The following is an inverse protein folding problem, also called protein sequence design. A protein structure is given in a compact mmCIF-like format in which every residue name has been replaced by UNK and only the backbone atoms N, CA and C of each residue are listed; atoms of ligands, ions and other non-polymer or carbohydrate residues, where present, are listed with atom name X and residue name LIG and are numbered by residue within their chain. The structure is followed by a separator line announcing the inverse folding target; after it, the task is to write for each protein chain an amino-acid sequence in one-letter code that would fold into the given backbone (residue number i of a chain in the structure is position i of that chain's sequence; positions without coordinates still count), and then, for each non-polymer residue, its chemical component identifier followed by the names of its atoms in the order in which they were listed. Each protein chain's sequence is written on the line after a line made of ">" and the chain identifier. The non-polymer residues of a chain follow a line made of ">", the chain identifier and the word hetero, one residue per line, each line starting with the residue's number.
data_IF_324730426430
#
_entry.id   IF_324730426430
#
_cell.length_a   1.000
_cell.length_b   1.000
_cell.length_c   1.000
_cell.angle_alpha   90.00
_cell.angle_beta   90.00
_cell.angle_gamma   90.00
#
_symmetry.space_group_name_H-M   'P 1'
#
loop_
_entity.id
_entity.type
_entity.pdbx_description
1 polymer ?
#
# COMPACT_ATOMS: atom_id res chain seq x y z
N UNK A 1 23.02 -14.25 -13.02
CA UNK A 1 23.04 -14.80 -11.81
C UNK A 1 22.65 -13.50 -10.98
N UNK A 2 23.40 -12.35 -10.77
CA UNK A 2 23.70 -11.42 -9.95
C UNK A 2 22.41 -10.34 -10.11
N UNK A 3 21.67 -10.51 -11.16
CA UNK A 3 20.05 -9.92 -11.51
C UNK A 3 19.26 -10.54 -10.48
N UNK A 4 19.17 -12.06 -10.69
CA UNK A 4 18.37 -12.78 -10.29
C UNK A 4 18.74 -12.53 -8.45
N UNK A 5 19.65 -12.77 -8.22
CA UNK A 5 20.21 -12.52 -6.20
C UNK A 5 19.68 -11.65 -6.20
N UNK A 6 19.89 -10.03 -6.64
CA UNK A 6 19.69 -8.39 -6.18
C UNK A 6 18.02 -8.39 -6.15
N UNK A 7 17.25 -9.03 -7.41
CA UNK A 7 16.11 -9.07 -6.87
C UNK A 7 15.32 -9.49 -6.15
N UNK A 8 15.74 -10.89 -5.70
CA UNK A 8 15.19 -11.90 -4.27
C UNK A 8 15.97 -10.93 -2.86
N UNK A 9 17.06 -10.49 -3.09
CA UNK A 9 17.47 -9.79 -1.41
C UNK A 9 16.96 -9.24 -1.35
N UNK A 10 16.76 -7.92 -2.49
CA UNK A 10 16.41 -6.70 -1.78
C UNK A 10 14.58 -6.68 -1.55
N UNK A 11 13.60 -8.06 -2.87
CA UNK A 11 12.64 -7.76 -2.26
C UNK A 11 12.24 -8.14 -0.66
N UNK A 12 13.35 -9.25 -0.36
CA UNK A 12 13.48 -9.61 0.75
C UNK A 12 13.53 -9.01 1.89
N UNK A 13 14.13 -7.80 1.62
CA UNK A 13 14.75 -7.17 3.17
C UNK A 13 13.62 -5.61 3.15
N UNK A 14 13.43 -5.16 1.52
CA UNK A 14 12.42 -4.11 1.64
C UNK A 14 11.19 -4.79 2.12
N UNK A 15 10.83 -6.11 1.96
CA UNK A 15 9.69 -6.73 2.80
C UNK A 15 9.47 -6.62 4.44
N UNK A 16 10.71 -6.61 4.97
CA UNK A 16 10.92 -6.98 6.04
C UNK A 16 10.85 -5.15 6.89
N UNK A 17 11.96 -4.22 5.71
CA UNK A 17 11.87 -2.99 6.58
C UNK A 17 10.16 -2.07 6.32
N UNK A 18 9.65 -2.64 5.34
CA UNK A 18 8.14 -1.89 5.13
C UNK A 18 7.10 -2.37 5.85
N UNK A 19 6.88 -3.90 6.52
CA UNK A 19 6.43 -4.21 7.80
C UNK A 19 6.89 -3.98 8.86
N UNK A 20 7.64 -3.48 9.02
CA UNK A 20 8.36 -2.64 10.11
C UNK A 20 8.19 -1.57 10.37
N UNK A 21 7.88 -0.70 9.37
CA UNK A 21 7.49 0.68 9.03
C UNK A 21 5.82 0.80 9.52
N UNK A 22 5.17 -0.47 9.30
CA UNK A 22 3.52 -0.44 9.70
C UNK A 22 3.68 -0.89 11.12
N UNK A 23 4.70 -1.10 11.91
CA UNK A 23 4.79 -1.26 13.22
C UNK A 23 4.35 -0.01 14.00
N UNK A 24 3.82 -0.12 14.94
CA UNK A 24 2.68 0.77 15.82
C UNK A 24 3.89 2.03 16.15
N UNK A 25 5.15 1.41 17.00
CA UNK A 25 5.99 2.78 17.28
C UNK A 25 6.36 3.65 16.33
N UNK A 26 6.45 3.27 15.05
CA UNK A 26 6.87 4.08 14.02
C UNK A 26 5.95 4.42 12.77
N UNK A 27 4.97 3.85 12.44
CA UNK A 27 3.80 3.86 11.71
C UNK A 27 3.69 5.46 11.65
N UNK A 28 2.86 5.76 12.75
CA UNK A 28 2.40 7.30 12.72
C UNK A 28 3.17 8.00 12.66
N UNK A 29 4.59 7.88 12.41
CA UNK A 29 5.81 9.45 12.05
C UNK A 29 6.18 9.59 10.85
N UNK A 30 6.33 8.20 10.42
CA UNK A 30 7.82 7.59 9.10
C UNK A 30 6.83 7.56 7.87
N UNK A 31 6.23 6.04 8.10
CA UNK A 31 5.19 5.71 6.99
C UNK A 31 3.65 6.22 6.91
N UNK A 32 3.05 6.44 7.68
CA UNK A 32 1.81 7.32 7.98
C UNK A 32 1.50 8.23 6.61
N UNK A 33 2.09 9.25 6.63
CA UNK A 33 2.38 10.45 5.30
C UNK A 33 2.41 9.56 4.46
N UNK A 34 2.85 8.50 3.96
CA UNK A 34 3.07 7.83 2.70
C UNK A 34 1.24 7.68 2.14
N UNK A 35 0.89 6.85 3.57
CA UNK A 35 -0.60 6.27 3.48
C UNK A 35 -1.91 7.46 3.36
N UNK A 36 -1.55 8.17 3.47
CA UNK A 36 -1.99 9.64 3.24
C UNK A 36 -3.10 8.90 2.02
N UNK A 37 -2.86 8.85 0.96
CA UNK A 37 -3.03 8.56 -0.37
C UNK A 37 -3.67 7.03 -0.53
N UNK A 38 -4.97 7.04 0.26
CA UNK A 38 -5.71 5.46 -0.25
C UNK A 38 -5.48 5.30 -1.14
N UNK A 39 -5.85 5.89 -2.32
CA UNK A 39 -5.86 5.53 -3.50
C UNK A 39 -4.53 5.94 -4.41
N UNK A 40 -3.51 5.16 -4.37
CA UNK A 40 -1.91 6.17 -4.48
C UNK A 40 -2.20 6.66 -6.45
N UNK A 41 -1.44 7.34 -6.57
CA UNK A 41 -1.29 8.00 -7.70
C UNK A 41 0.54 7.90 -8.07
N UNK A 42 0.73 8.19 -9.39
CA UNK A 42 2.26 7.90 -9.89
C UNK A 42 3.19 8.75 -8.81
N UNK A 43 2.91 9.77 -8.44
CA UNK A 43 3.13 10.82 -7.58
C UNK A 43 3.24 10.11 -6.20
N UNK A 44 2.21 9.72 -6.04
CA UNK A 44 2.09 9.49 -4.40
C UNK A 44 3.46 7.78 -3.71
N UNK A 45 4.09 7.69 -5.06
CA UNK A 45 5.11 6.56 -5.48
C UNK A 45 6.54 7.16 -4.33
N UNK A 46 6.65 8.86 -4.19
CA UNK A 46 7.85 9.04 -3.99
C UNK A 46 7.50 10.54 -2.93
N UNK A 47 6.23 10.76 -2.41
CA UNK A 47 5.53 11.14 -1.23
C UNK A 47 5.44 10.25 -0.54
N UNK A 48 6.92 9.92 0.28
CA UNK A 48 7.23 9.60 1.94
C UNK A 48 7.72 10.41 2.90
N UNK A 49 8.26 10.41 4.03
CA UNK A 49 9.17 10.73 4.63
C UNK A 49 10.37 10.20 4.31
N UNK A 50 11.21 11.37 4.47
CA UNK A 50 12.84 10.95 4.30
C UNK A 50 13.53 9.78 4.90
N UNK A 51 13.08 9.54 5.78
CA UNK A 51 13.38 8.43 6.52
C UNK A 51 13.01 7.03 5.99
N UNK A 52 11.61 7.03 6.05
CA UNK A 52 10.69 5.81 5.45
C UNK A 52 11.54 5.76 4.05
N UNK A 53 11.55 6.57 2.98
CA UNK A 53 12.01 5.93 1.86
C UNK A 53 14.18 5.72 1.98
N UNK A 54 14.78 6.69 2.60
CA UNK A 54 15.64 5.77 2.93
C UNK A 54 16.10 4.48 3.03
N UNK A 55 14.87 3.98 4.43
CA UNK A 55 14.94 2.45 4.65
C UNK A 55 14.76 1.58 3.95
N UNK A 56 13.71 1.95 2.91
CA UNK A 56 13.55 1.48 1.90
C UNK A 56 14.36 1.29 0.77
N UNK A 57 15.18 1.93 0.37
CA UNK A 57 15.88 2.01 -0.84
C UNK A 57 17.13 1.33 -0.29
N UNK A 58 17.85 1.74 1.11
CA UNK A 58 18.87 0.82 1.81
C UNK A 58 19.07 -0.82 1.25
N UNK A 59 17.77 -1.44 1.03
CA UNK A 59 18.49 -2.65 0.58
C UNK A 59 19.50 -2.48 -0.75
N UNK A 60 19.31 -1.88 -1.78
CA UNK A 60 19.38 -1.63 -3.14
C UNK A 60 21.27 -0.99 -2.84
N UNK A 61 21.72 -0.39 -2.25
CA UNK A 61 22.83 0.05 -1.67
C UNK A 61 23.54 -0.77 -1.27
N UNK A 62 23.31 -1.44 -0.25
CA UNK A 62 23.45 -2.52 0.55
C UNK A 62 24.56 -3.59 -0.39
N UNK A 63 23.43 -4.18 -1.27
CA UNK A 63 24.02 -5.44 -2.08
C UNK A 63 25.16 -5.11 -2.86
N UNK A 64 25.97 -4.64 -3.37
CA UNK A 64 27.18 -4.37 -4.57
C UNK A 64 27.65 -4.29 -3.14
N UNK A 65 28.03 -4.26 -1.61
CA UNK A 65 29.17 -4.13 -0.91
C UNK A 65 28.79 -5.87 -0.27
N UNK A 66 28.19 -6.24 -0.69
CA UNK A 66 28.26 -7.67 -0.62
C UNK A 66 28.27 -8.81 -1.26
N UNK A 67 27.76 -8.29 -2.47
CA UNK A 67 27.64 -9.58 -4.23
C UNK A 67 28.51 -8.77 -5.03
N UNK A 68 29.26 -9.57 -5.73
CA UNK A 68 29.99 -9.10 -7.22
C UNK A 68 28.92 -8.68 -8.02
N UNK A 69 28.42 -6.93 -8.21
CA UNK A 69 27.69 -6.04 -9.11
C UNK A 69 27.79 -5.39 -10.30
N UNK A 70 28.18 -5.35 -11.39
CA UNK A 70 29.04 -4.58 -12.22
C UNK A 70 27.95 -3.29 -11.85
N UNK A 71 28.98 -1.97 -12.23
CA UNK A 71 28.45 -0.69 -12.38
C UNK A 71 27.45 -0.60 -13.05
N UNK A 72 27.38 -0.76 -14.34
CA UNK A 72 26.62 -0.45 -15.41
C UNK A 72 24.82 -1.01 -14.81
N UNK A 73 25.14 -2.25 -14.61
CA UNK A 73 23.94 -3.46 -14.39
C UNK A 73 23.13 -2.75 -12.75
N UNK A 74 24.39 -2.25 -12.09
CA UNK A 74 23.72 -1.47 -10.67
C UNK A 74 22.69 -0.14 -11.40
N UNK A 75 23.32 0.47 -11.89
CA UNK A 75 22.40 1.77 -12.59
C UNK A 75 21.63 1.07 -13.00
N UNK A 76 21.39 0.43 -14.25
CA UNK A 76 20.12 0.17 -15.05
C UNK A 76 19.23 -0.71 -14.34
N UNK A 77 19.63 -1.29 -12.94
CA UNK A 77 18.46 -2.04 -12.17
C UNK A 77 18.20 -0.84 -11.26
N UNK A 78 18.72 0.27 -10.63
CA UNK A 78 18.16 1.26 -9.99
C UNK A 78 16.96 1.98 -10.85
N UNK A 79 17.54 1.98 -12.11
CA UNK A 79 16.46 3.10 -12.70
C UNK A 79 15.15 1.89 -12.80
N UNK A 80 15.20 0.66 -13.46
CA UNK A 80 14.01 -0.04 -13.30
C UNK A 80 13.01 -0.63 -12.11
N UNK A 81 14.44 -0.15 -10.87
CA UNK A 81 13.70 0.01 -9.22
C UNK A 81 12.24 1.00 -9.62
N UNK A 82 12.61 2.44 -9.74
CA UNK A 82 12.12 3.52 -9.62
C UNK A 82 10.84 3.30 -10.36
N UNK A 83 11.29 2.75 -11.83
CA UNK A 83 9.91 3.01 -12.84
C UNK A 83 9.29 1.82 -11.79
N UNK A 84 9.52 0.83 -11.37
CA UNK A 84 8.76 -0.16 -10.59
C UNK A 84 7.85 0.65 -9.52
N UNK A 85 8.51 1.27 -8.78
CA UNK A 85 7.97 1.49 -7.56
C UNK A 85 6.45 3.03 -8.32
N UNK A 86 7.00 3.69 -9.66
CA UNK A 86 5.40 4.55 -9.87
C UNK A 86 4.93 3.63 -10.35
N UNK A 87 5.33 1.95 -11.46
CA UNK A 87 4.28 1.49 -11.41
C UNK A 87 3.02 0.77 -10.35
N UNK A 88 3.96 0.35 -9.30
CA UNK A 88 3.02 -0.42 -8.49
C UNK A 88 1.89 0.74 -7.86
N UNK A 89 2.37 2.01 -8.07
CA UNK A 89 0.99 3.20 -7.61
C UNK A 89 0.36 4.07 -8.49
N UNK A 90 0.47 3.16 -9.69
CA UNK A 90 -0.42 3.99 -11.24
C UNK A 90 -2.21 4.15 -11.27
N UNK A 91 -2.24 3.36 -10.44
CA UNK A 91 -3.74 2.67 -10.49
C UNK A 91 -4.25 1.27 -11.58
N UNK A 92 -3.09 0.98 -12.06
CA UNK A 92 -3.41 0.27 -13.65
C UNK A 92 -2.93 -1.15 -12.87
N UNK A 93 -4.38 -2.15 -12.68
CA UNK A 93 -4.52 -3.37 -12.37
C UNK A 93 -4.09 -4.68 -13.51
N UNK A 94 -3.52 -4.21 -14.55
CA UNK A 94 -3.50 -5.12 -15.56
C UNK A 94 -2.13 -6.19 -15.04
N UNK A 95 -2.34 -7.13 -14.70
CA UNK A 95 -1.12 -8.10 -14.77
C UNK A 95 -1.57 -9.67 -15.43
N UNK A 96 -0.61 -9.80 -16.35
CA UNK A 96 -0.72 -10.94 -17.29
C UNK A 96 -1.33 -12.32 -16.18
N UNK A 97 -2.21 -13.12 -16.38
CA UNK A 97 -2.80 -14.07 -15.65
C UNK A 97 -2.16 -14.88 -14.74
N UNK A 98 -1.26 -15.34 -15.54
CA UNK A 98 -0.18 -16.54 -15.20
C UNK A 98 0.98 -15.76 -14.06
N UNK A 99 1.20 -14.44 -13.76
CA UNK A 99 1.76 -13.61 -13.23
C UNK A 99 1.17 -13.07 -12.11
N UNK A 100 -0.17 -13.21 -11.78
CA UNK A 100 -1.03 -12.35 -10.86
C UNK A 100 -0.77 -13.18 -9.53
N UNK A 101 -0.26 -14.80 -9.59
CA UNK A 101 -0.02 -15.31 -8.10
C UNK A 101 1.54 -14.89 -7.88
N UNK A 102 2.39 -14.20 -8.59
CA UNK A 102 3.61 -14.33 -8.06
C UNK A 102 4.19 -12.54 -7.90
N UNK A 103 3.57 -11.60 -8.97
CA UNK A 103 3.85 -10.44 -8.72
C UNK A 103 2.87 -9.55 -7.77
N UNK A 104 3.30 -9.09 -6.78
CA UNK A 104 2.82 -8.05 -5.98
C UNK A 104 2.98 -6.42 -7.09
N UNK A 105 1.85 -6.45 -7.80
CA UNK A 105 1.53 -5.12 -8.35
C UNK A 105 0.64 -4.05 -7.84
N UNK A 106 0.24 -3.04 -9.02
CA UNK A 106 -0.73 -2.27 -8.34
C UNK A 106 -1.48 -2.68 -7.51
N UNK A 107 -2.38 -3.46 -8.12
CA UNK A 107 -3.73 -3.94 -7.40
C UNK A 107 -3.41 -4.14 -5.84
N UNK A 108 -2.43 -4.97 -5.69
CA UNK A 108 -1.76 -5.67 -4.55
C UNK A 108 -1.28 -3.88 -3.76
N UNK A 109 -0.68 -3.20 -4.34
CA UNK A 109 -0.63 -2.21 -3.50
C UNK A 109 -1.45 -1.21 -3.10
N UNK A 110 -2.44 -1.01 -4.04
CA UNK A 110 -3.62 -0.10 -3.90
C UNK A 110 -4.63 -0.58 -2.23
N UNK A 111 -4.47 -2.02 -2.36
CA UNK A 111 -5.20 -2.95 -1.63
C UNK A 111 -4.39 -2.68 -0.01
N UNK A 112 -3.16 -2.85 -0.13
CA UNK A 112 -2.03 -2.15 1.05
C UNK A 112 -2.35 -0.58 1.65
N UNK A 113 -2.42 0.27 0.61
CA UNK A 113 -2.62 1.48 1.12
C UNK A 113 -3.94 1.75 1.52
N UNK A 114 -5.19 0.35 1.32
CA UNK A 114 -6.28 0.93 1.94
C UNK A 114 -6.07 -0.01 3.19
N UNK A 115 -5.95 -0.78 3.27
CA UNK A 115 -6.12 -2.16 4.59
C UNK A 115 -4.62 -2.40 5.63
N UNK A 116 -3.93 -1.26 5.19
CA UNK A 116 -2.32 -1.47 5.65
C UNK A 116 -1.67 -2.60 6.09
N UNK A 117 -2.65 -3.70 6.61
CA UNK A 117 -1.97 -4.90 7.31
C UNK A 117 -1.76 -6.12 6.08
N UNK A 118 -1.15 -6.00 5.10
CA UNK A 118 -1.24 -6.94 3.47
C UNK A 118 -0.40 -6.49 2.90
N UNK A 119 0.32 -7.54 2.13
CA UNK A 119 0.79 -6.74 0.80
C UNK A 119 2.22 -6.77 0.72
N UNK A 120 2.86 -6.50 1.74
CA UNK A 120 4.46 -5.54 1.99
C UNK A 120 5.26 -5.76 0.73
N UNK A 121 5.05 -6.97 0.46
CA UNK A 121 6.39 -7.24 -1.04
C UNK A 121 6.88 -5.99 -1.96
N UNK A 122 7.79 -6.21 -2.31
CA UNK A 122 8.13 -4.57 -3.66
C UNK A 122 7.76 -5.46 -5.18
N UNK A 123 8.29 -6.80 -5.44
CA UNK A 123 7.78 -7.22 -6.56
C UNK A 123 7.48 -8.79 -6.73
N UNK A 124 6.77 -9.44 -5.79
CA UNK A 124 7.18 -10.36 -5.38
C UNK A 124 5.88 -10.57 -4.06
N UNK A 125 4.86 -11.31 -4.16
CA UNK A 125 3.58 -11.95 -3.45
C UNK A 125 4.57 -13.27 -2.35
N UNK A 126 5.87 -13.66 -2.42
CA UNK A 126 6.44 -14.69 -2.18
C UNK A 126 6.53 -14.14 -0.62
N UNK A 127 7.16 -13.06 -0.29
CA UNK A 127 7.38 -12.97 1.52
C UNK A 127 6.31 -12.01 2.15
N UNK A 128 5.17 -11.82 1.54
CA UNK A 128 4.16 -12.17 1.84
C UNK A 128 2.94 -12.82 2.44
N UNK A 129 3.50 -14.05 1.48
CA UNK A 129 2.73 -15.80 1.92
C UNK A 129 3.65 -16.47 2.79
N UNK A 130 5.25 -16.30 3.16
CA UNK A 130 6.09 -16.36 4.30
C UNK A 130 5.47 -15.80 5.06
N UNK A 131 5.26 -14.60 5.14
CA UNK A 131 5.46 -13.86 6.27
C UNK A 131 3.75 -13.65 6.82
N UNK A 132 2.70 -14.35 6.06
CA UNK A 132 1.73 -14.77 6.55
C UNK A 132 0.76 -13.36 6.06
N UNK A 133 1.21 -12.41 5.48
CA UNK A 133 0.44 -10.87 4.93
C UNK A 133 -0.16 -10.83 3.64
N UNK A 134 0.13 -12.21 2.78
CA UNK A 134 -0.83 -12.22 1.82
C UNK A 134 -1.61 -11.83 1.10
N UNK A 135 -2.71 -10.95 0.40
CA UNK A 135 -4.20 -10.93 0.54
C UNK A 135 -3.99 -10.60 -1.01
N UNK A 136 -5.15 -11.28 -1.48
CA UNK A 136 -5.98 -11.28 -2.98
C UNK A 136 -6.30 -10.06 -2.98
N UNK A 137 -5.64 -8.91 -4.24
CA UNK A 137 -6.57 -7.81 -4.46
C UNK A 137 -8.28 -7.90 -4.74
N UNK A 138 -8.55 -7.12 -4.03
CA UNK A 138 -10.18 -6.68 -4.49
C UNK A 138 -10.33 -6.41 -5.52
N UNK A 139 -9.71 -5.68 -6.77
CA UNK A 139 -10.08 -5.25 -8.02
C UNK A 139 -9.88 -6.76 -8.73
N UNK A 140 -8.92 -7.96 -8.23
CA UNK A 140 -9.03 -8.88 -8.73
C UNK A 140 -10.45 -10.06 -8.55
N UNK A 141 -11.41 -9.47 -7.84
CA UNK A 141 -12.29 -10.21 -7.10
C UNK A 141 -13.59 -9.48 -7.86
N UNK A 142 -13.23 -8.56 -8.61
CA UNK A 142 -14.44 -7.61 -9.33
C UNK A 142 -14.78 -5.98 -8.13
N UNK A 143 -14.15 -6.36 -6.76
CA UNK A 143 -14.25 -5.67 -5.63
C UNK A 143 -13.38 -4.55 -5.82
N UNK A 144 -13.04 -3.53 -6.86
CA UNK A 144 -11.81 -2.55 -6.94
C UNK A 144 -12.64 -1.13 -6.16
N UNK A 145 -11.42 -0.49 -5.96
CA UNK A 145 -11.25 0.44 -5.31
C UNK A 145 -12.63 1.49 -5.32
N UNK A 146 -12.71 1.92 -5.99
CA UNK A 146 -13.79 2.57 -6.46
C UNK A 146 -15.39 2.48 -6.03
N UNK A 147 -15.67 0.55 -5.44
CA UNK A 147 -16.43 -0.01 -4.88
C UNK A 147 -16.25 0.58 -3.29
N UNK A 148 -15.48 0.33 -2.60
CA UNK A 148 -14.68 0.88 -1.80
C UNK A 148 -15.29 2.02 -0.87
N UNK A 149 -15.15 3.16 -1.97
CA UNK A 149 -14.55 4.65 -1.91
C UNK A 149 -16.17 4.85 -2.07
N UNK A 150 -16.78 4.28 -2.88
CA UNK A 150 -18.63 4.26 -2.73
C UNK A 150 -19.78 3.94 -1.80
N UNK A 151 -19.19 2.91 -0.94
CA UNK A 151 -19.40 2.00 0.18
C UNK A 151 -19.00 3.13 1.37
N UNK A 152 -18.03 3.14 1.72
CA UNK A 152 -17.36 4.90 2.36
C UNK A 152 -18.10 5.91 2.61
N UNK A 153 -18.68 6.25 1.43
CA UNK A 153 -19.32 7.45 0.99
C UNK A 153 -20.66 7.56 1.51
N UNK A 154 -21.47 6.35 1.29
CA UNK A 154 -23.07 6.30 1.52
C UNK A 154 -22.77 5.68 2.83
N UNK A 155 -21.99 4.96 3.91
CA UNK A 155 -22.13 4.89 5.16
C UNK A 155 -21.96 6.50 5.67
N UNK A 156 -21.11 7.36 5.35
CA UNK A 156 -20.73 8.89 5.72
C UNK A 156 -22.13 9.73 5.50
N UNK A 157 -23.31 9.33 4.26
CA UNK A 157 -24.27 10.13 4.29
C UNK A 157 -25.02 9.71 5.05
N UNK A 158 -25.36 8.31 5.41
CA UNK A 158 -26.36 7.39 6.30
C UNK A 158 -26.25 8.01 7.62
N UNK A 159 -24.95 7.86 8.33
CA UNK A 159 -24.76 8.26 9.58
C UNK A 159 -24.77 10.25 9.90
N UNK A 160 -24.63 10.76 8.97
CA UNK A 160 -25.21 12.44 9.15
C UNK A 160 -26.55 12.36 8.91
N UNK A 161 -27.18 11.17 8.51
CA UNK A 161 -28.90 11.70 8.29
C UNK A 161 -29.45 11.13 9.53
N UNK A 162 -28.75 10.07 9.97
CA UNK A 162 -29.19 9.67 11.43
C UNK A 162 -28.90 10.59 12.17
N UNK A 163 -27.72 10.91 12.49
CA UNK A 163 -27.44 12.02 13.42
C UNK A 163 -28.42 13.47 13.04
N UNK A 164 -28.82 13.99 11.64
CA UNK A 164 -29.60 14.75 11.48
C UNK A 164 -30.90 14.79 12.40
N UNK A 165 -31.57 13.34 11.67
CA UNK A 165 -32.87 12.64 12.66
C UNK A 165 -32.91 13.08 14.07
N UNK A 166 -31.76 12.69 14.81
CA UNK A 166 -31.55 12.70 16.17
C UNK A 166 -32.18 13.85 16.76
N UNK A 167 -31.43 14.54 15.92
CA UNK A 167 -31.31 16.14 16.45
C UNK A 167 -32.46 16.89 15.98
N UNK A 168 -33.28 16.47 14.86
CA UNK A 168 -34.18 17.16 14.82
C UNK A 168 -35.51 16.49 15.39
N UNK A 169 -35.66 15.13 16.38
CA UNK A 169 -36.10 14.82 17.32
C UNK A 169 -35.79 15.35 18.69
N UNK A 170 -35.19 15.58 18.90
CA UNK A 170 -33.98 16.59 19.96
C UNK A 170 -34.69 18.05 20.02
N UNK A 171 -34.67 18.70 18.81
CA UNK A 171 -35.54 19.70 18.65
C UNK A 171 -36.76 20.04 18.38
N UNK A 172 -37.61 18.46 17.90
CA UNK A 172 -38.71 18.52 18.41
C UNK A 172 -39.50 17.83 19.47
N UNK A 173 -38.76 17.31 20.11
CA UNK A 173 -38.85 16.99 21.33
C UNK A 173 -40.17 17.69 22.20
N UNK A 174 -41.42 17.58 21.91
CA UNK A 174 -42.65 17.75 22.73
C UNK A 174 -42.44 18.35 24.05
N UNK A 175 -43.33 19.94 23.72
CA UNK A 175 -44.14 20.34 25.39
C UNK A 175 -44.94 20.02 25.30
N UNK A 176 -45.15 18.52 25.42
CA UNK A 176 -45.95 17.38 25.86
C UNK A 176 -46.27 17.02 27.66
N UNK A 177 -46.23 18.18 27.91
CA UNK A 177 -46.61 18.04 29.76
C UNK A 177 -48.43 18.78 30.14
N UNK A 178 -49.15 17.84 29.45
CA UNK A 178 -50.47 17.99 30.14
C UNK A 178 -50.82 17.61 31.44
N UNK A 179 -51.38 18.63 32.68
CA UNK A 179 -51.83 17.98 33.49
C UNK A 179 -50.89 17.75 34.56
#
# INVERSE_FOLDING_TARGET
>A
FSVLSFLFFTDMLIYWIHRGLHHRLVYKRIHKPHHLWKIPTPFASHAFHPVDGFLQSLPYHIYPFIFPLHKVVYLSLYILVNIWTISIHDGDFRVPQILRPFINGSAHHTDHHMFFDYNYGQYFTLWDRIGGSFKNPSSFEGKGPLSYVKKMTEEKRNSHAENGFKNEKLFSGEFTKTE
#
